data_IF_947590246102
#
_entry.id   IF_947590246102
#
_cell.length_a   1.000
_cell.length_b   1.000
_cell.length_c   1.000
_cell.angle_alpha   90.00
_cell.angle_beta   90.00
_cell.angle_gamma   90.00
#
_symmetry.space_group_name_H-M   'P 1'
#
loop_
_entity.id
_entity.type
_entity.pdbx_description
1 polymer ?
#
# COMPACT_ATOMS: atom_id res chain seq x y z
N UNK A 1 -13.43 -13.11 -28.23
CA UNK A 1 -12.53 -13.02 -28.20
C UNK A 1 -11.94 -12.50 -27.04
N UNK A 2 -12.17 -13.33 -25.45
CA UNK A 2 -12.36 -13.17 -24.03
C UNK A 2 -10.83 -12.75 -23.83
N UNK A 3 -10.54 -11.63 -23.01
CA UNK A 3 -9.04 -11.41 -22.55
C UNK A 3 -8.49 -12.44 -21.53
N UNK A 4 -7.03 -13.14 -21.55
CA UNK A 4 -6.85 -14.19 -20.99
C UNK A 4 -7.09 -13.48 -19.25
N UNK A 5 -7.38 -14.38 -18.32
CA UNK A 5 -7.65 -14.18 -17.31
C UNK A 5 -6.18 -14.09 -16.72
N UNK A 6 -6.03 -12.83 -15.78
CA UNK A 6 -4.89 -11.90 -15.23
C UNK A 6 -4.15 -13.63 -14.85
N UNK A 7 -2.84 -13.89 -14.96
CA UNK A 7 -1.80 -15.31 -14.66
C UNK A 7 -1.15 -14.57 -13.48
N UNK A 8 -1.57 -15.17 -12.45
CA UNK A 8 -0.98 -14.35 -10.83
C UNK A 8 0.21 -14.14 -10.97
N UNK A 9 -0.37 -12.61 -10.74
CA UNK A 9 1.22 -11.90 -10.34
C UNK A 9 2.09 -12.45 -9.69
N UNK A 10 3.33 -12.25 -10.72
CA UNK A 10 4.62 -12.68 -9.36
C UNK A 10 5.02 -11.80 -8.62
N UNK A 11 4.73 -12.21 -7.07
CA UNK A 11 4.57 -11.42 -6.44
C UNK A 11 6.06 -11.16 -5.83
N UNK A 12 6.33 -9.92 -5.73
CA UNK A 12 7.67 -9.01 -5.66
C UNK A 12 7.84 -8.87 -4.08
N UNK A 13 9.32 -9.00 -3.77
CA UNK A 13 9.80 -8.43 -2.56
C UNK A 13 8.95 -6.95 -2.44
N UNK A 14 8.17 -6.65 -1.69
CA UNK A 14 7.83 -5.70 -1.12
C UNK A 14 8.84 -4.46 -0.47
N UNK A 15 9.72 -3.04 -1.85
CA UNK A 15 10.11 -2.52 -1.31
C UNK A 15 9.19 -0.79 -0.59
N UNK A 16 8.71 -0.42 0.30
CA UNK A 16 7.98 0.40 0.65
C UNK A 16 8.37 1.59 0.22
N UNK A 17 9.68 2.11 0.31
CA UNK A 17 10.05 2.97 -0.34
C UNK A 17 10.04 3.32 -1.99
N UNK A 18 9.69 2.56 -2.71
CA UNK A 18 9.47 2.39 -4.67
C UNK A 18 8.65 1.83 -4.72
N UNK A 19 7.59 1.74 -3.31
CA UNK A 19 6.15 0.76 -4.10
C UNK A 19 5.83 1.90 -4.43
N UNK A 20 4.68 1.47 -6.15
CA UNK A 20 3.50 2.54 -6.42
C UNK A 20 2.69 2.95 -5.79
N UNK A 21 2.17 4.10 -5.63
CA UNK A 21 1.34 4.55 -4.71
C UNK A 21 -0.08 4.67 -5.56
N UNK A 22 -0.40 4.51 -6.73
CA UNK A 22 -1.46 4.81 -7.95
C UNK A 22 -1.92 3.24 -8.14
N UNK A 23 -3.24 3.38 -8.58
CA UNK A 23 -4.51 2.33 -8.98
C UNK A 23 -4.22 1.30 -7.90
N UNK A 24 -4.81 0.67 -8.05
CA UNK A 24 -5.27 -1.14 -7.05
C UNK A 24 -4.13 -1.94 -7.09
N UNK A 25 -3.49 -2.13 -5.52
CA UNK A 25 -2.19 -2.65 -5.53
C UNK A 25 -2.71 -4.10 -4.38
N UNK A 26 -2.18 -5.15 -4.52
CA UNK A 26 -2.45 -6.67 -3.74
C UNK A 26 -0.95 -6.60 -3.24
N UNK A 27 -1.11 -6.72 -1.71
CA UNK A 27 0.31 -6.84 -0.48
C UNK A 27 0.20 -7.98 0.03
N UNK A 28 0.63 -8.88 -0.27
CA UNK A 28 0.23 -10.56 0.92
C UNK A 28 1.80 -10.15 1.51
N UNK A 29 1.01 -10.38 2.81
CA UNK A 29 1.74 -10.73 4.21
C UNK A 29 1.79 -11.66 4.99
N UNK A 30 2.63 -12.46 5.50
CA UNK A 30 2.49 -13.69 6.26
C UNK A 30 2.92 -12.96 7.57
N UNK A 31 2.58 -14.24 8.53
CA UNK A 31 3.19 -13.33 10.10
C UNK A 31 4.09 -13.32 10.27
N UNK A 32 4.29 -12.12 11.11
CA UNK A 32 5.46 -11.68 11.56
C UNK A 32 6.44 -10.74 10.44
N UNK A 33 6.00 -10.96 8.89
CA UNK A 33 6.28 -9.60 8.04
C UNK A 33 6.34 -7.96 8.09
N UNK A 34 5.75 -7.57 9.66
CA UNK A 34 5.87 -6.45 9.86
C UNK A 34 4.78 -5.29 9.33
N UNK A 35 3.68 -6.41 8.62
CA UNK A 35 2.49 -5.68 8.26
C UNK A 35 2.23 -3.86 8.64
N UNK A 36 1.93 -3.66 10.11
CA UNK A 36 1.88 -2.62 10.97
C UNK A 36 3.06 -1.82 10.63
N UNK A 37 3.92 -2.30 10.37
CA UNK A 37 4.88 -1.52 10.08
C UNK A 37 5.18 -0.50 7.86
N UNK A 38 5.11 -2.23 7.72
CA UNK A 38 4.07 -1.66 5.72
C UNK A 38 3.39 -0.63 6.14
N UNK A 39 2.21 -1.10 6.78
CA UNK A 39 1.21 0.22 6.34
C UNK A 39 1.57 1.16 6.94
N UNK A 40 2.14 1.69 7.92
CA UNK A 40 2.50 3.14 8.46
C UNK A 40 3.54 3.73 7.61
N UNK A 41 4.97 2.96 6.71
CA UNK A 41 5.88 3.49 5.98
C UNK A 41 5.24 3.74 4.31
N UNK A 42 4.15 3.04 4.16
CA UNK A 42 3.23 3.89 3.26
C UNK A 42 2.48 4.67 3.52
N UNK A 43 1.47 4.82 4.55
CA UNK A 43 0.64 6.09 4.99
C UNK A 43 1.94 7.42 5.28
N UNK A 44 3.06 7.17 5.47
CA UNK A 44 4.11 8.61 6.06
C UNK A 44 4.31 8.51 4.34
N UNK A 45 4.33 8.23 2.96
CA UNK A 45 4.73 8.63 1.96
C UNK A 45 3.25 8.95 1.39
N UNK A 46 2.11 8.74 1.61
CA UNK A 46 0.69 9.61 1.05
C UNK A 46 1.36 10.82 1.63
N UNK A 47 1.05 11.04 3.26
CA UNK A 47 1.35 12.20 3.81
C UNK A 47 2.66 13.25 3.24
N UNK A 48 3.94 12.55 3.29
CA UNK A 48 4.99 13.58 2.68
C UNK A 48 5.02 13.33 1.15
N UNK A 49 4.28 13.31 0.17
CA UNK A 49 4.33 12.93 -0.96
C UNK A 49 6.08 11.79 -1.44
N UNK A 50 6.31 11.06 -0.33
CA UNK A 50 7.74 10.78 -0.68
C UNK A 50 7.39 9.60 -1.82
N UNK A 51 8.95 9.22 -3.07
CA UNK A 51 8.41 8.10 -3.64
C UNK A 51 8.91 8.65 -5.40
N UNK A 52 9.28 9.87 -5.61
CA UNK A 52 9.59 10.36 -7.01
C UNK A 52 8.17 9.95 -7.66
N UNK A 53 8.70 9.86 -8.68
CA UNK A 53 7.69 8.86 -9.94
C UNK A 53 6.76 7.86 -9.00
N UNK A 54 6.92 7.57 -8.36
CA UNK A 54 5.64 6.33 -7.69
C UNK A 54 5.59 6.73 -6.66
N UNK A 55 5.46 8.32 -6.07
CA UNK A 55 4.56 8.89 -5.33
C UNK A 55 3.25 9.19 -5.85
N UNK A 56 1.87 9.16 -4.74
CA UNK A 56 0.85 9.58 -4.90
C UNK A 56 0.98 11.27 -5.66
N UNK A 57 0.19 11.22 -6.26
CA UNK A 57 -0.03 12.56 -7.25
C UNK A 57 0.10 14.12 -6.77
N UNK A 58 -0.13 13.94 -5.17
CA UNK A 58 0.44 15.01 -4.36
C UNK A 58 -0.04 14.60 -2.66
N UNK A 59 0.83 15.52 -1.98
CA UNK A 59 0.58 15.18 -0.14
C UNK A 59 -0.64 15.13 0.04
N UNK A 60 -1.08 13.89 0.73
CA UNK A 60 -2.63 13.84 1.51
C UNK A 60 -2.48 14.08 3.18
N UNK A 61 -3.77 15.15 3.19
CA UNK A 61 -3.51 14.90 5.00
C UNK A 61 -4.45 13.71 5.28
N UNK A 62 -4.48 13.28 6.78
CA UNK A 62 -4.29 12.59 7.10
C UNK A 62 -6.16 11.67 7.12
N UNK A 63 -6.85 13.13 6.76
CA UNK A 63 -8.51 13.16 6.97
C UNK A 63 -8.97 12.66 5.32
N UNK A 64 -7.67 12.67 4.52
CA UNK A 64 -7.95 12.47 2.94
C UNK A 64 -7.47 10.93 2.66
N UNK A 65 -7.14 10.03 3.52
CA UNK A 65 -6.85 8.63 3.65
C UNK A 65 -7.38 7.67 4.79
N UNK A 66 -7.85 6.68 3.76
CA UNK A 66 -9.06 5.72 4.94
C UNK A 66 -7.99 4.64 4.94
N UNK A 67 -7.90 4.31 6.57
CA UNK A 67 -7.04 2.82 6.89
C UNK A 67 -8.41 1.99 7.64
N UNK A 68 -8.51 0.69 6.72
CA UNK A 68 -9.52 0.16 7.63
C UNK A 68 -8.99 -1.12 7.66
N UNK A 69 -9.44 -2.02 9.20
CA UNK A 69 -8.81 -3.03 10.31
C UNK A 69 -10.15 -3.94 10.18
N UNK A 70 -9.77 -4.93 10.26
CA UNK A 70 -11.62 -5.53 10.63
C UNK A 70 -11.52 -5.96 12.07
N UNK A 71 -10.46 -5.55 13.58
CA UNK A 71 -11.00 -5.33 14.83
C UNK A 71 -11.02 -3.93 15.09
N UNK A 72 -11.60 -3.50 16.04
CA UNK A 72 -11.63 -2.60 16.60
C UNK A 72 -10.76 -1.60 17.74
N UNK A 73 -9.72 -3.33 17.66
CA UNK A 73 -8.76 -2.84 18.85
C UNK A 73 -7.92 -2.12 17.74
N UNK A 74 -7.35 -2.55 16.39
CA UNK A 74 -6.60 -2.02 15.80
C UNK A 74 -6.90 -0.50 15.40
N UNK A 75 -7.73 0.14 15.16
CA UNK A 75 -8.19 1.88 15.52
C UNK A 75 -8.40 2.65 17.03
N UNK A 76 -7.83 1.42 17.77
CA UNK A 76 -7.74 2.70 19.12
C UNK A 76 -6.05 3.71 19.40
#
# INVERSE_FOLDING_TARGET
>A
MSPPLDRGADSTALHAIDFPLWGSRLIEASAGTGKTWTIAALYLRLVLGHGGSQAFARPLRPADILVMTFTRAATR
#
